data_IF_022017478130
#
_entry.id   IF_022017478130
#
_cell.length_a   1.000
_cell.length_b   1.000
_cell.length_c   1.000
_cell.angle_alpha   90.00
_cell.angle_beta   90.00
_cell.angle_gamma   90.00
#
_symmetry.space_group_name_H-M   'P 1'
#
loop_
_entity.id
_entity.type
_entity.pdbx_description
1 polymer ?
#
# COMPACT_ATOMS: atom_id res chain seq x y z
N UNK A 1 33.29 -27.18 3.90
CA UNK A 1 33.50 -26.40 3.21
C UNK A 1 32.42 -25.88 2.69
N UNK A 2 32.72 -24.72 3.50
CA UNK A 2 31.22 -23.28 2.56
C UNK A 2 31.50 -23.14 0.99
N UNK A 3 30.59 -23.10 0.32
CA UNK A 3 30.66 -23.18 -1.28
C UNK A 3 30.77 -21.73 -1.24
N UNK A 4 31.96 -20.86 -1.71
CA UNK A 4 31.95 -19.17 -2.06
C UNK A 4 30.61 -18.72 -3.05
N UNK A 5 29.62 -19.88 -3.71
CA UNK A 5 28.57 -19.39 -4.55
C UNK A 5 27.09 -19.24 -3.52
N UNK A 6 27.34 -19.52 -2.24
CA UNK A 6 26.62 -19.56 -1.64
C UNK A 6 26.38 -17.76 -1.21
N UNK A 7 27.69 -17.49 -0.35
CA UNK A 7 27.78 -16.09 -0.34
C UNK A 7 27.71 -14.68 -1.15
N UNK A 8 27.74 -15.41 -2.33
CA UNK A 8 27.79 -14.35 -3.50
C UNK A 8 26.11 -14.51 -3.69
N UNK A 9 25.07 -14.94 -3.73
CA UNK A 9 23.67 -14.69 -3.88
C UNK A 9 22.93 -14.42 -2.75
N UNK A 10 23.68 -14.24 -1.42
CA UNK A 10 23.51 -13.52 -0.31
C UNK A 10 23.53 -12.48 -0.13
N UNK A 11 24.53 -11.96 -0.42
CA UNK A 11 24.56 -10.09 -0.69
C UNK A 11 24.50 -9.60 -1.53
N UNK A 12 23.27 -10.31 -2.76
CA UNK A 12 22.76 -9.36 -3.66
C UNK A 12 21.32 -9.79 -3.40
N UNK A 13 21.02 -10.48 -2.88
CA UNK A 13 19.07 -10.35 -1.83
C UNK A 13 19.07 -9.35 -1.21
N UNK A 14 20.15 -8.98 -1.11
CA UNK A 14 20.31 -7.53 0.25
C UNK A 14 20.34 -6.55 -0.22
N UNK A 15 20.50 -6.38 -1.15
CA UNK A 15 20.96 -4.88 -2.39
C UNK A 15 19.89 -4.75 -2.50
N UNK A 16 18.72 -4.56 -2.63
CA UNK A 16 17.55 -4.08 -3.44
C UNK A 16 17.29 -2.43 -3.21
N UNK A 17 18.08 -1.84 -2.49
CA UNK A 17 17.77 0.20 -1.94
C UNK A 17 17.84 0.37 -3.40
N UNK A 18 18.47 0.30 -4.79
CA UNK A 18 18.10 0.80 -5.32
C UNK A 18 17.15 0.25 -6.59
N UNK A 19 16.35 -0.61 -6.41
CA UNK A 19 15.34 -1.19 -7.26
C UNK A 19 14.16 -0.65 -6.37
N UNK A 20 14.01 -0.33 -5.04
CA UNK A 20 13.22 0.44 -4.28
C UNK A 20 12.85 1.41 -4.46
N UNK A 21 14.49 2.28 -4.55
CA UNK A 21 14.00 4.12 -5.36
C UNK A 21 13.50 3.88 -6.38
N UNK A 22 13.75 2.91 -7.39
CA UNK A 22 13.72 3.70 -8.89
C UNK A 22 12.53 3.15 -9.03
N UNK A 23 11.83 1.98 -8.45
CA UNK A 23 10.29 1.64 -7.96
C UNK A 23 9.44 2.57 -7.64
N UNK A 24 10.10 2.82 -6.13
CA UNK A 24 9.57 3.84 -5.59
C UNK A 24 8.81 5.25 -6.29
N UNK A 25 10.27 5.76 -7.32
CA UNK A 25 10.42 7.26 -7.77
C UNK A 25 9.53 6.75 -9.12
N UNK A 26 9.11 5.71 -9.75
CA UNK A 26 8.17 5.47 -10.83
C UNK A 26 6.42 5.56 -10.39
N UNK A 27 6.37 5.10 -9.22
CA UNK A 27 5.17 5.26 -8.60
C UNK A 27 4.98 5.97 -7.85
N UNK A 28 5.46 7.25 -7.43
CA UNK A 28 5.64 8.20 -6.63
C UNK A 28 5.72 9.53 -7.22
N UNK A 29 6.31 9.70 -8.96
CA UNK A 29 6.22 10.69 -9.53
C UNK A 29 5.36 11.23 -10.28
N UNK A 30 5.55 12.31 -10.73
CA UNK A 30 4.21 13.31 -11.25
C UNK A 30 3.95 12.18 -12.92
N UNK A 31 4.96 11.51 -13.28
CA UNK A 31 4.39 11.19 -14.72
C UNK A 31 4.59 8.83 -13.98
N UNK A 32 3.73 8.41 -13.57
CA UNK A 32 3.62 6.95 -13.38
C UNK A 32 3.95 6.26 -14.44
N UNK A 33 4.64 5.99 -14.98
CA UNK A 33 5.69 5.13 -15.98
C UNK A 33 6.74 4.28 -15.77
N UNK A 34 5.94 2.89 -15.14
CA UNK A 34 6.31 1.66 -15.29
C UNK A 34 6.63 0.76 -16.25
N UNK A 35 7.55 1.49 -17.42
CA UNK A 35 7.97 0.72 -18.44
C UNK A 35 9.07 1.67 -18.47
N UNK A 36 10.25 0.80 -18.29
CA UNK A 36 11.68 0.86 -17.79
C UNK A 36 12.49 0.20 -19.28
N UNK A 37 13.17 1.01 -20.23
CA UNK A 37 13.94 0.56 -21.10
C UNK A 37 15.13 -0.55 -20.27
N UNK A 38 15.27 -1.29 -21.29
CA UNK A 38 16.83 -2.20 -21.17
C UNK A 38 17.77 -1.19 -20.77
N UNK A 39 18.07 -0.45 -21.56
CA UNK A 39 19.47 0.32 -21.48
C UNK A 39 18.98 1.35 -20.43
N UNK A 40 17.98 1.84 -19.88
CA UNK A 40 17.93 2.57 -18.81
C UNK A 40 18.46 1.56 -17.38
N UNK A 41 17.86 0.73 -17.40
CA UNK A 41 17.72 -0.40 -16.05
C UNK A 41 19.52 -0.90 -15.99
N UNK A 42 19.96 -1.49 -17.13
CA UNK A 42 21.50 -1.88 -17.72
C UNK A 42 22.48 -0.72 -17.13
N UNK A 43 22.14 0.73 -17.16
CA UNK A 43 22.92 1.36 -16.94
C UNK A 43 22.80 2.11 -15.42
N UNK A 44 21.38 1.96 -15.05
CA UNK A 44 21.43 2.08 -13.36
C UNK A 44 21.94 0.93 -12.37
N UNK A 45 21.45 -0.44 -12.88
CA UNK A 45 22.08 -1.30 -11.85
C UNK A 45 23.71 -1.78 -12.32
N UNK A 46 23.97 -1.53 -13.57
CA UNK A 46 24.91 -2.76 -14.18
C UNK A 46 24.37 -4.04 -14.64
N UNK A 47 24.93 -3.90 -15.94
CA UNK A 47 24.78 -5.61 -16.52
C UNK A 47 24.41 -6.93 -15.27
N UNK A 48 25.45 -6.92 -14.66
CA UNK A 48 25.69 -8.16 -13.68
C UNK A 48 24.07 -7.89 -12.76
N UNK A 49 23.92 -6.79 -12.23
CA UNK A 49 22.27 -6.78 -11.52
C UNK A 49 21.02 -7.24 -11.85
N UNK A 50 21.35 -6.40 -13.55
CA UNK A 50 20.26 -6.58 -14.33
C UNK A 50 19.93 -8.14 -14.44
N UNK A 51 21.14 -8.65 -15.04
CA UNK A 51 20.73 -10.32 -15.84
C UNK A 51 20.47 -10.91 -14.13
N UNK A 52 20.74 -11.01 -13.20
CA UNK A 52 20.47 -11.24 -11.70
C UNK A 52 19.05 -11.33 -11.57
N UNK A 53 18.31 -9.86 -11.72
CA UNK A 53 17.13 -9.89 -11.79
C UNK A 53 15.94 -10.30 -12.92
N UNK A 54 16.59 -10.53 -13.83
CA UNK A 54 15.63 -11.49 -15.12
C UNK A 54 15.61 -12.85 -14.41
N UNK A 55 17.30 -13.85 -14.03
CA UNK A 55 17.36 -14.76 -13.19
C UNK A 55 16.75 -15.26 -12.30
N UNK A 56 16.00 -14.14 -11.44
CA UNK A 56 15.61 -14.52 -9.94
C UNK A 56 14.06 -14.17 -9.98
N UNK A 57 13.45 -13.46 -11.60
CA UNK A 57 12.00 -13.66 -11.78
C UNK A 57 11.59 -12.07 -11.04
N UNK A 58 11.87 -11.17 -11.24
CA UNK A 58 12.09 -9.77 -10.36
C UNK A 58 11.18 -9.08 -11.23
N UNK A 59 12.93 -9.08 -12.82
CA UNK A 59 12.24 -8.57 -13.81
C UNK A 59 11.59 -9.10 -14.83
N UNK A 60 11.03 -8.72 -15.61
CA UNK A 60 10.96 -9.98 -16.81
C UNK A 60 11.07 -9.03 -18.32
N UNK A 61 11.71 -9.70 -19.15
CA UNK A 61 11.68 -9.30 -20.50
C UNK A 61 10.53 -9.88 -21.22
N UNK A 62 9.58 -8.44 -21.61
CA UNK A 62 8.96 -8.45 -22.90
C UNK A 62 9.16 -7.92 -24.49
N UNK A 63 8.64 -8.48 -25.20
CA UNK A 63 9.26 -8.54 -26.17
C UNK A 63 7.88 -7.15 -26.80
N UNK A 64 7.70 -5.63 -26.77
CA UNK A 64 6.71 -4.90 -27.22
C UNK A 64 7.15 -5.04 -28.74
N UNK A 65 6.38 -5.49 -29.37
CA UNK A 65 6.10 -4.92 -30.63
C UNK A 65 6.15 -3.84 -31.24
N UNK A 66 7.26 -3.21 -31.87
CA UNK A 66 7.52 -1.51 -31.92
C UNK A 66 6.45 -2.09 -33.67
N UNK A 67 5.19 -1.68 -33.60
CA UNK A 67 4.67 -1.21 -34.97
C UNK A 67 4.85 0.39 -35.47
N UNK A 68 6.04 0.10 -35.90
CA UNK A 68 6.01 1.32 -36.96
C UNK A 68 6.52 0.97 -38.37
N UNK A 69 4.42 1.06 -39.48
CA UNK A 69 4.60 1.74 -40.52
C UNK A 69 3.25 2.98 -40.36
N UNK A 70 4.08 4.03 -40.28
CA UNK A 70 3.17 4.64 -41.07
C UNK A 70 1.53 5.07 -41.43
N UNK A 71 1.26 6.03 -40.17
CA UNK A 71 -0.27 6.63 -40.30
C UNK A 71 -1.38 5.90 -39.73
N UNK A 72 -1.64 5.95 -37.92
CA UNK A 72 -2.88 6.66 -37.54
C UNK A 72 -2.46 7.36 -36.45
N UNK A 73 -2.46 8.68 -36.43
CA UNK A 73 -2.78 9.96 -34.56
C UNK A 73 -4.30 8.38 -34.09
N UNK A 74 -4.14 7.70 -33.73
CA UNK A 74 -4.46 7.12 -32.24
C UNK A 74 -4.39 6.43 -31.70
N UNK A 75 -3.26 5.89 -31.72
CA UNK A 75 -2.53 4.80 -30.90
C UNK A 75 -1.43 5.00 -29.76
N UNK A 76 -1.85 6.23 -28.79
CA UNK A 76 -0.78 6.82 -27.95
C UNK A 76 -1.78 6.65 -26.55
N UNK A 77 -2.31 5.13 -26.37
CA UNK A 77 -2.50 4.47 -25.39
C UNK A 77 -1.15 4.18 -24.61
N UNK A 78 -0.36 4.33 -24.44
CA UNK A 78 0.56 4.05 -23.94
C UNK A 78 0.03 3.13 -22.91
N UNK A 79 0.73 2.03 -22.57
CA UNK A 79 -0.41 1.27 -21.83
C UNK A 79 0.09 1.20 -20.32
N UNK A 80 -0.15 2.58 -19.70
CA UNK A 80 -0.26 2.82 -18.58
C UNK A 80 -1.12 1.65 -17.52
N UNK A 81 -0.21 0.84 -17.45
CA UNK A 81 -0.90 -0.64 -16.63
C UNK A 81 -0.68 0.25 -14.86
N UNK A 82 -1.76 0.59 -14.60
CA UNK A 82 -2.28 0.94 -13.75
C UNK A 82 -1.71 0.13 -12.90
N UNK A 83 -1.14 -0.30 -12.09
CA UNK A 83 -0.84 -1.64 -11.12
C UNK A 83 -1.82 -1.18 -9.94
N UNK A 84 -2.62 -2.19 -9.35
CA UNK A 84 -4.00 -1.61 -8.47
C UNK A 84 -3.37 -2.12 -7.38
N UNK A 85 -3.35 -0.84 -6.28
CA UNK A 85 -3.10 -1.35 -4.58
C UNK A 85 -3.97 -1.42 -3.79
N UNK A 86 -4.71 -2.61 -4.05
CA UNK A 86 -5.74 -3.37 -3.38
C UNK A 86 -5.70 -3.48 -2.15
N UNK A 87 -4.49 -3.64 -1.34
CA UNK A 87 -4.29 -3.78 0.31
C UNK A 87 -3.29 -2.88 0.68
N UNK A 88 -3.21 -2.16 1.34
CA UNK A 88 -2.63 -1.36 2.57
C UNK A 88 -2.04 -2.02 3.73
N UNK A 89 -1.33 -2.13 4.09
CA UNK A 89 -0.73 -2.63 5.78
C UNK A 89 0.00 -1.38 6.35
N UNK A 90 -0.62 -0.72 7.58
CA UNK A 90 0.34 0.33 8.24
C UNK A 90 1.03 -0.32 9.16
N UNK A 91 1.36 -1.37 9.36
CA UNK A 91 2.84 -1.88 10.57
C UNK A 91 3.21 -0.47 11.06
N UNK A 92 2.71 -0.62 12.51
CA UNK A 92 3.48 0.54 13.05
C UNK A 92 4.04 1.49 12.89
N UNK A 93 3.00 2.52 11.80
CA UNK A 93 2.85 3.48 10.61
C UNK A 93 2.15 4.76 10.99
N UNK A 94 1.04 4.42 11.50
CA UNK A 94 0.18 5.14 11.83
C UNK A 94 0.88 6.35 12.59
N UNK A 95 0.38 7.71 12.55
CA UNK A 95 0.77 7.98 13.42
C UNK A 95 -0.64 8.87 13.82
N UNK A 96 -1.71 9.41 12.63
CA UNK A 96 -2.71 10.41 13.19
C UNK A 96 -3.70 10.59 12.04
N UNK A 97 -4.23 11.61 11.42
CA UNK A 97 -5.02 12.07 10.50
C UNK A 97 -5.58 13.24 10.51
N UNK A 98 -5.03 13.95 9.29
CA UNK A 98 -5.01 15.31 9.05
C UNK A 98 -6.39 15.99 7.83
N UNK A 99 -7.12 16.43 7.46
CA UNK A 99 -8.03 16.86 6.62
C UNK A 99 -8.28 16.13 5.49
N UNK A 100 -8.38 14.18 6.50
CA UNK A 100 -9.16 13.16 5.62
C UNK A 100 -8.12 12.34 5.13
N UNK A 101 -6.67 12.30 4.90
CA UNK A 101 -5.27 12.10 5.02
C UNK A 101 -5.22 10.96 6.16
N UNK A 102 -4.25 10.14 6.05
CA UNK A 102 -3.36 9.56 7.03
C UNK A 102 -1.70 10.03 6.85
N UNK A 103 -1.37 10.76 8.12
CA UNK A 103 -0.02 10.32 8.26
C UNK A 103 0.58 10.07 9.13
N UNK A 104 1.83 9.42 8.82
CA UNK A 104 2.83 8.41 8.93
C UNK A 104 3.29 8.88 9.91
N UNK A 105 3.72 8.26 10.86
CA UNK A 105 5.55 8.75 11.89
C UNK A 105 6.46 8.99 11.10
N UNK A 106 6.78 8.90 9.80
CA UNK A 106 7.60 9.58 8.88
C UNK A 106 7.28 10.83 8.92
N UNK A 107 6.23 11.10 9.22
CA UNK A 107 5.50 12.69 8.53
C UNK A 107 5.22 12.62 7.13
N UNK A 108 5.38 11.44 6.43
CA UNK A 108 4.80 11.32 5.04
C UNK A 108 2.80 11.05 5.13
N UNK A 109 2.45 11.86 4.54
CA UNK A 109 0.55 11.83 4.23
C UNK A 109 0.47 10.74 3.19
N UNK A 110 -0.18 9.71 3.32
CA UNK A 110 -0.78 8.78 2.44
C UNK A 110 -1.91 9.65 1.75
N UNK A 111 -1.83 9.72 0.10
CA UNK A 111 -2.77 10.33 -0.22
C UNK A 111 -3.51 9.46 -0.80
N UNK A 112 -5.00 9.53 -1.39
CA UNK A 112 -6.27 8.87 -1.72
C UNK A 112 -5.57 7.82 -2.86
N UNK A 113 -6.18 6.36 -2.63
CA UNK A 113 -5.65 5.69 -2.98
C UNK A 113 -7.02 4.66 -3.55
N UNK A 114 -7.35 5.38 -5.00
CA UNK A 114 -8.54 4.70 -5.61
C UNK A 114 -9.14 3.51 -5.81
N UNK A 115 -7.91 2.16 -5.45
CA UNK A 115 -8.04 0.89 -6.09
C UNK A 115 -8.33 0.11 -4.88
N UNK A 116 -8.03 0.99 -3.85
CA UNK A 116 -8.15 0.01 -2.46
C UNK A 116 -9.00 -0.42 -2.10
N UNK A 117 -9.16 -1.70 -1.62
CA UNK A 117 -9.97 -2.71 -1.33
C UNK A 117 -9.52 -2.96 0.58
N UNK A 118 -8.69 -3.23 0.77
CA UNK A 118 -8.34 -3.71 2.07
C UNK A 118 -7.17 -2.79 2.81
N UNK A 119 -7.62 -2.41 4.03
CA UNK A 119 -6.60 -1.77 4.69
C UNK A 119 -6.95 -2.41 6.40
N UNK A 120 -5.32 -2.44 6.62
CA UNK A 120 -4.78 -3.03 7.84
C UNK A 120 -4.21 -2.06 8.71
N UNK A 121 -4.40 -1.28 9.90
CA UNK A 121 -3.39 -0.41 10.63
C UNK A 121 -3.25 -1.40 11.95
N UNK A 122 -1.91 -0.98 11.93
CA UNK A 122 -1.38 -2.13 13.59
C UNK A 122 -0.50 -1.43 14.10
N UNK A 123 -0.85 -1.35 15.75
CA UNK A 123 -0.08 -0.19 16.13
C UNK A 123 0.95 -0.95 17.12
N UNK A 124 1.68 -0.64 17.52
CA UNK A 124 2.91 -1.15 18.66
C UNK A 124 2.03 -1.44 19.87
N UNK A 125 2.05 -2.73 20.01
CA UNK A 125 2.03 -3.64 21.26
C UNK A 125 3.26 -3.00 22.13
N UNK A 126 3.80 -1.99 22.52
CA UNK A 126 5.01 -2.06 23.07
C UNK A 126 4.88 -2.89 24.46
N UNK A 127 5.96 -3.24 24.24
CA UNK A 127 6.08 -4.57 25.67
C UNK A 127 5.41 -4.30 26.84
N UNK A 128 4.63 -5.00 27.45
CA UNK A 128 4.46 -5.31 28.95
C UNK A 128 4.46 -4.23 29.79
N UNK A 129 4.74 -2.98 29.69
CA UNK A 129 4.49 -1.84 30.38
C UNK A 129 3.73 -0.30 30.12
N UNK A 130 3.69 -0.67 28.93
CA UNK A 130 2.67 1.05 28.01
C UNK A 130 1.58 0.06 27.42
N UNK A 131 0.09 1.07 27.92
CA UNK A 131 -1.01 0.71 27.86
C UNK A 131 -1.11 1.13 26.26
N UNK A 132 -1.90 -0.01 25.66
CA UNK A 132 -2.49 0.27 23.71
C UNK A 132 -2.55 1.76 23.73
N UNK A 133 -2.13 1.94 22.60
CA UNK A 133 -2.49 3.40 21.96
C UNK A 133 -4.29 3.54 21.72
N UNK A 134 -5.03 4.29 22.35
CA UNK A 134 -6.29 4.34 22.09
C UNK A 134 -6.82 5.22 20.61
N UNK A 135 -7.63 5.03 20.02
CA UNK A 135 -7.96 5.80 18.80
C UNK A 135 -8.84 6.26 19.36
N UNK A 136 -9.18 7.75 19.24
CA UNK A 136 -10.54 8.80 19.05
C UNK A 136 -11.34 8.24 18.26
N UNK A 137 -12.94 8.55 18.82
CA UNK A 137 -13.73 8.79 17.66
C UNK A 137 -13.82 9.43 16.38
N UNK A 138 -13.24 10.83 16.67
CA UNK A 138 -12.53 11.81 15.78
C UNK A 138 -11.86 11.09 15.00
N UNK A 139 -10.48 10.31 15.31
CA UNK A 139 -9.69 9.38 14.41
C UNK A 139 -9.84 8.44 13.46
N UNK A 140 -11.27 7.63 13.96
CA UNK A 140 -11.77 6.16 13.53
C UNK A 140 -12.77 7.40 12.52
N UNK A 141 -13.63 8.19 12.39
CA UNK A 141 -14.23 8.96 11.94
C UNK A 141 -13.25 9.66 10.49
N UNK A 142 -11.84 9.84 10.57
CA UNK A 142 -11.14 10.63 9.95
C UNK A 142 -10.74 9.25 8.89
N UNK A 143 -9.98 8.32 9.26
CA UNK A 143 -9.91 6.70 8.67
C UNK A 143 -11.10 6.67 8.11
N UNK A 144 -12.42 6.28 8.73
CA UNK A 144 -13.46 6.32 7.69
C UNK A 144 -13.65 7.05 6.43
N UNK A 145 -13.15 8.11 6.45
CA UNK A 145 -13.56 8.91 5.53
C UNK A 145 -12.38 9.02 4.60
N UNK A 146 -11.30 8.69 5.19
CA UNK A 146 -9.61 8.20 4.12
C UNK A 146 -10.72 6.77 3.26
N UNK A 147 -10.87 6.08 3.92
CA UNK A 147 -11.19 4.57 3.01
C UNK A 147 -12.24 4.55 2.34
N UNK A 148 -13.55 5.71 2.53
CA UNK A 148 -14.75 5.25 1.28
C UNK A 148 -14.25 6.53 0.22
N UNK A 149 -13.37 7.47 0.34
CA UNK A 149 -12.94 7.66 -0.98
C UNK A 149 -12.92 6.78 -2.34
N UNK A 150 -12.06 5.54 -1.61
CA UNK A 150 -11.84 3.87 -2.64
C UNK A 150 -13.34 3.19 -2.66
N UNK A 151 -13.47 3.83 -4.35
CA UNK A 151 -14.90 2.69 -4.38
C UNK A 151 -14.90 1.33 -4.32
N UNK A 152 -13.79 0.73 -4.21
CA UNK A 152 -13.46 -0.42 -4.57
C UNK A 152 -13.35 -1.09 -2.74
N UNK A 153 -12.91 -0.37 -1.71
CA UNK A 153 -12.97 -0.69 -0.35
C UNK A 153 -14.07 -1.39 -0.25
N UNK A 154 -13.64 -2.97 0.93
CA UNK A 154 -14.30 -3.64 1.22
C UNK A 154 -14.23 -3.77 2.79
N UNK A 155 -12.67 -3.63 3.25
CA UNK A 155 -12.86 -4.21 4.32
C UNK A 155 -11.35 -3.57 5.22
N UNK A 156 -11.56 -2.88 6.58
CA UNK A 156 -10.61 -2.33 7.37
C UNK A 156 -10.56 -3.25 8.42
N UNK A 157 -9.09 -3.26 9.13
CA UNK A 157 -8.95 -4.26 10.25
C UNK A 157 -7.70 -3.05 11.40
N UNK A 158 -8.20 -3.40 12.48
CA UNK A 158 -7.39 -2.81 13.40
C UNK A 158 -6.86 -3.40 14.28
N UNK A 159 -5.85 -3.45 14.76
CA UNK A 159 -5.00 -4.11 15.59
C UNK A 159 -3.55 -3.68 16.79
N UNK A 160 -3.71 -4.28 17.73
CA UNK A 160 -2.56 -3.50 18.96
C UNK A 160 -3.37 -1.78 19.55
N UNK A 161 -4.53 -1.81 19.53
CA UNK A 161 -4.89 -0.53 19.77
C UNK A 161 -6.75 -0.62 20.78
N UNK A 162 -6.58 0.33 21.17
CA UNK A 162 -7.91 0.49 21.61
C UNK A 162 -9.09 1.18 20.77
N UNK A 163 -9.99 0.37 20.69
CA UNK A 163 -11.00 1.33 19.75
C UNK A 163 -12.26 2.17 20.67
N UNK A 164 -13.47 2.84 20.99
CA UNK A 164 -14.13 3.54 21.64
C UNK A 164 -15.20 2.11 21.11
N UNK A 165 -15.67 2.06 22.97
CA UNK A 165 -16.99 0.57 22.26
C UNK A 165 -18.10 0.94 22.17
N UNK A 166 -18.35 2.21 21.22
CA UNK A 166 -19.80 2.54 20.89
C UNK A 166 -18.96 3.99 19.82
N UNK A 167 -19.49 3.63 18.63
CA UNK A 167 -19.32 4.80 18.03
C UNK A 167 -20.82 5.61 17.72
N UNK A 168 -20.71 7.05 17.36
CA UNK A 168 -21.85 7.34 17.37
C UNK A 168 -22.50 7.58 15.95
N UNK A 169 -23.46 7.54 15.53
CA UNK A 169 -24.19 7.24 13.81
C UNK A 169 -23.91 8.15 13.68
N UNK A 170 -23.45 9.97 13.81
CA UNK A 170 -22.65 10.84 13.34
C UNK A 170 -21.26 10.75 12.62
N UNK A 171 -20.44 9.21 13.37
CA UNK A 171 -18.96 9.34 13.35
C UNK A 171 -18.99 7.79 12.18
N UNK A 172 -20.10 7.51 11.62
CA UNK A 172 -20.61 6.60 9.96
C UNK A 172 -20.87 7.32 9.65
N UNK A 173 -19.83 7.52 8.28
CA UNK A 173 -20.38 7.26 6.95
C UNK A 173 -21.48 6.12 6.37
N UNK A 174 -23.06 6.90 5.56
CA UNK A 174 -23.85 6.73 5.09
C UNK A 174 -23.05 5.60 3.96
N UNK A 175 -22.34 6.21 2.92
CA UNK A 175 -21.42 4.91 2.47
C UNK A 175 -20.73 4.30 3.17
N UNK A 176 -20.55 3.89 4.38
CA UNK A 176 -19.81 2.46 4.81
C UNK A 176 -21.01 1.75 4.89
N UNK A 177 -22.21 1.97 5.32
CA UNK A 177 -23.51 1.29 5.85
C UNK A 177 -23.90 0.59 4.17
N UNK A 178 -24.32 1.65 3.20
CA UNK A 178 -24.72 1.02 1.86
C UNK A 178 -24.38 0.12 1.40
N UNK A 179 -22.67 -0.02 1.32
CA UNK A 179 -21.47 -0.94 0.78
C UNK A 179 -21.18 -1.81 1.82
N UNK A 180 -21.86 -2.26 2.97
CA UNK A 180 -21.93 -3.27 3.93
C UNK A 180 -19.99 -3.47 3.97
N UNK A 181 -19.43 -2.02 4.30
CA UNK A 181 -17.75 -2.47 4.40
C UNK A 181 -17.49 -3.21 6.09
N UNK A 182 -16.63 -4.35 5.85
CA UNK A 182 -16.47 -4.97 6.90
C UNK A 182 -15.25 -4.40 7.80
N UNK A 183 -15.40 -4.00 9.39
CA UNK A 183 -14.49 -3.48 9.92
C UNK A 183 -14.62 -4.30 11.31
N UNK A 184 -13.39 -4.98 11.63
CA UNK A 184 -12.32 -5.30 12.27
C UNK A 184 -11.86 -4.91 13.32
N UNK A 185 -11.83 -5.48 14.62
CA UNK A 185 -10.94 -5.24 15.99
C UNK A 185 -10.10 -6.90 16.18
N UNK A 186 -8.80 -6.82 15.67
CA UNK A 186 -8.50 -7.82 15.64
C UNK A 186 -7.84 -8.85 17.15
N UNK A 187 -7.41 -7.60 17.85
CA UNK A 187 -6.98 -8.54 19.19
C UNK A 187 -8.27 -8.76 20.22
N UNK A 188 -9.67 -8.41 20.05
CA UNK A 188 -11.06 -8.92 20.41
C UNK A 188 -11.91 -9.85 19.77
N UNK A 189 -11.60 -10.28 18.13
CA UNK A 189 -12.11 -11.19 17.14
C UNK A 189 -13.67 -9.99 17.25
N UNK A 190 -13.64 -8.83 17.38
CA UNK A 190 -14.84 -8.18 17.29
C UNK A 190 -15.17 -7.78 15.54
N UNK A 191 -16.61 -7.51 15.33
CA UNK A 191 -16.57 -6.86 14.33
C UNK A 191 -17.60 -5.64 14.12
N UNK A 192 -17.79 -4.45 13.71
CA UNK A 192 -18.44 -3.37 14.14
C UNK A 192 -19.54 -3.42 13.10
N UNK A 193 -20.74 -3.15 14.19
CA UNK A 193 -21.69 -2.85 13.32
C UNK A 193 -22.00 -1.38 12.64
N UNK A 194 -22.16 -1.65 11.85
CA UNK A 194 -22.33 0.00 10.88
C UNK A 194 -23.55 0.37 11.13
N UNK A 195 -24.55 0.21 11.72
CA UNK A 195 -25.81 0.55 11.90
C UNK A 195 -26.12 0.82 12.86
N UNK A 196 -25.74 -0.19 14.04
CA UNK A 196 -26.02 0.51 15.63
C UNK A 196 -24.20 1.33 16.09
N UNK A 197 -23.59 1.36 15.51
CA UNK A 197 -22.26 1.63 15.83
C UNK A 197 -21.70 0.53 17.28
N UNK A 198 -22.03 -0.56 17.31
CA UNK A 198 -21.52 -1.43 18.25
C UNK A 198 -20.97 -2.56 17.74
N UNK A 199 -19.75 -3.09 18.12
CA UNK A 199 -19.00 -4.09 18.28
C UNK A 199 -19.27 -5.03 18.89
N UNK A 200 -19.55 -6.57 17.79
CA UNK A 200 -20.07 -7.77 17.91
C UNK A 200 -19.24 -9.05 17.74
#
# INVERSE_FOLDING_TARGET
MRDENVQMSEAHENDHSLLDEVAFEALSGYSKKIVWKKEQLRNLFGEEFYNQYIRVGILVEDDVLDCDDGRVAEFHAQYIVEIPINCLNLNKSFKECEESNIVLHSGLTLTFLSTLENMQIEMEKDGERQKPKSLSEEEIKAIFKYVIRSRTFKTLSFEGCLLPITLSSDSIPADMQSRDIKVFWNDYGYILNLQSGVWK
#
